data_IF_149885431710
#
_entry.id   IF_149885431710
#
_cell.length_a   1.000
_cell.length_b   1.000
_cell.length_c   1.000
_cell.angle_alpha   90.00
_cell.angle_beta   90.00
_cell.angle_gamma   90.00
#
_symmetry.space_group_name_H-M   'P 1'
#
loop_
_entity.id
_entity.type
_entity.pdbx_description
1 polymer ?
#
# COMPACT_ATOMS: atom_id res chain seq x y z
N UNK A 1 -25.68 18.41 -5.29
CA UNK A 1 -24.72 18.67 -4.28
C UNK A 1 -23.77 17.57 -4.44
N UNK A 2 -22.76 17.93 -4.73
CA UNK A 2 -21.62 16.59 -5.26
C UNK A 2 -21.35 16.00 -3.85
N UNK A 3 -21.07 14.50 -4.37
CA UNK A 3 -20.38 13.55 -3.31
C UNK A 3 -19.18 13.93 -2.27
N UNK A 4 -18.74 13.08 -0.99
CA UNK A 4 -17.39 13.53 -0.49
C UNK A 4 -16.47 13.04 -1.36
N UNK A 5 -15.49 13.28 -1.33
CA UNK A 5 -14.46 12.54 -1.81
C UNK A 5 -13.79 11.26 -0.60
N UNK A 6 -13.50 10.29 -1.37
CA UNK A 6 -12.75 9.39 -0.45
C UNK A 6 -12.03 9.89 0.51
N UNK A 7 -11.82 9.07 1.53
CA UNK A 7 -11.10 9.53 2.49
C UNK A 7 -10.42 8.05 2.87
N UNK A 8 -9.42 8.13 2.97
CA UNK A 8 -8.74 6.38 2.84
C UNK A 8 -7.78 7.03 4.20
N UNK A 9 -7.77 7.90 4.48
CA UNK A 9 -6.99 7.56 6.06
C UNK A 9 -5.33 8.48 6.09
N UNK A 10 -5.03 8.32 4.77
CA UNK A 10 -3.57 8.68 4.30
C UNK A 10 -3.26 9.96 5.56
N UNK A 11 -3.85 11.01 4.83
CA UNK A 11 -3.95 12.21 5.33
C UNK A 11 -4.94 13.09 6.21
N UNK A 12 -4.41 13.14 7.07
CA UNK A 12 -5.52 13.66 8.48
C UNK A 12 -5.89 15.33 7.83
N UNK A 13 -4.84 16.11 7.01
CA UNK A 13 -5.69 17.13 6.99
C UNK A 13 -6.98 17.24 6.49
N UNK A 14 -7.46 16.21 5.55
CA UNK A 14 -8.46 16.04 4.57
C UNK A 14 -9.91 15.46 4.92
N UNK A 15 -9.51 14.79 6.55
CA UNK A 15 -10.18 14.35 7.20
C UNK A 15 -11.62 15.00 7.51
N UNK A 16 -11.73 16.73 7.90
CA UNK A 16 -12.36 17.96 7.62
C UNK A 16 -12.92 18.02 6.74
N UNK A 17 -12.29 18.03 5.80
CA UNK A 17 -13.21 18.46 4.35
C UNK A 17 -14.23 17.12 4.00
N UNK A 18 -14.01 15.91 4.34
CA UNK A 18 -14.87 14.71 4.50
C UNK A 18 -15.94 15.19 5.25
N UNK A 19 -15.58 15.84 6.66
CA UNK A 19 -16.37 15.63 7.63
C UNK A 19 -17.22 16.67 7.40
N UNK A 20 -17.17 17.63 6.94
CA UNK A 20 -17.93 18.69 6.55
C UNK A 20 -18.71 18.57 5.13
N UNK A 21 -17.98 17.70 4.18
CA UNK A 21 -18.66 17.48 2.65
C UNK A 21 -20.03 16.69 3.79
N UNK A 22 -19.74 15.39 4.18
CA UNK A 22 -20.98 14.55 4.92
C UNK A 22 -21.92 15.66 5.78
N UNK A 23 -21.39 16.23 6.61
CA UNK A 23 -22.81 17.04 7.47
C UNK A 23 -23.31 18.20 6.56
N UNK A 24 -23.09 18.56 5.33
CA UNK A 24 -23.71 19.49 4.46
C UNK A 24 -24.75 18.67 3.73
N UNK A 25 -24.23 17.29 3.03
CA UNK A 25 -25.14 16.55 2.55
C UNK A 25 -26.23 16.17 3.70
N UNK A 26 -25.78 15.72 4.45
CA UNK A 26 -26.89 15.15 5.37
C UNK A 26 -28.09 16.58 6.06
N UNK A 27 -27.57 17.78 5.97
CA UNK A 27 -28.34 18.77 6.29
C UNK A 27 -29.17 18.91 5.47
N UNK A 28 -28.72 19.05 4.23
CA UNK A 28 -29.04 19.23 2.80
C UNK A 28 -30.83 18.51 2.21
N UNK A 29 -30.91 16.71 3.01
CA UNK A 29 -31.70 15.84 2.45
C UNK A 29 -31.90 15.31 4.00
N UNK A 30 -32.47 16.06 4.98
CA UNK A 30 -32.95 15.35 6.25
C UNK A 30 -34.20 13.91 6.11
N UNK A 31 -34.72 14.31 5.21
CA UNK A 31 -35.71 12.77 5.28
C UNK A 31 -34.96 11.68 4.54
N UNK A 32 -33.90 11.66 3.85
CA UNK A 32 -33.74 10.51 3.34
C UNK A 32 -32.17 10.41 4.53
N UNK A 33 -31.65 11.30 5.13
CA UNK A 33 -30.84 11.03 6.34
C UNK A 33 -31.60 11.49 7.59
N UNK A 34 -32.64 10.65 7.77
CA UNK A 34 -33.27 10.34 8.96
C UNK A 34 -32.58 10.10 10.37
N UNK A 35 -31.97 9.26 10.17
CA UNK A 35 -31.16 8.86 11.70
C UNK A 35 -29.54 8.50 11.37
N UNK A 36 -29.04 8.53 12.05
CA UNK A 36 -27.67 8.20 12.21
C UNK A 36 -27.49 7.04 11.96
N UNK A 37 -27.97 5.82 11.63
CA UNK A 37 -27.65 4.54 11.04
C UNK A 37 -27.53 4.96 9.45
N UNK A 38 -28.30 5.75 8.68
CA UNK A 38 -28.58 5.82 7.42
C UNK A 38 -26.98 7.22 7.14
N UNK A 39 -26.77 7.98 8.12
CA UNK A 39 -25.26 8.91 7.80
C UNK A 39 -24.07 7.76 7.73
N UNK A 40 -24.26 7.04 9.03
CA UNK A 40 -22.59 6.11 9.21
C UNK A 40 -22.74 5.50 8.14
N UNK A 41 -23.52 4.79 8.15
CA UNK A 41 -23.84 3.95 6.34
C UNK A 41 -23.32 5.25 4.85
N UNK A 42 -23.58 5.50 4.77
CA UNK A 42 -23.39 6.68 3.38
C UNK A 42 -21.71 6.93 3.63
N UNK A 43 -21.40 7.25 4.98
CA UNK A 43 -19.71 8.32 5.45
C UNK A 43 -19.09 6.93 5.03
N UNK A 44 -19.50 5.29 5.67
CA UNK A 44 -18.48 4.43 5.41
C UNK A 44 -18.20 4.21 4.17
N UNK A 45 -19.81 4.39 2.99
CA UNK A 45 -19.26 3.76 1.65
C UNK A 45 -18.00 5.12 0.86
N UNK A 46 -17.85 6.35 1.67
CA UNK A 46 -16.83 6.86 1.42
C UNK A 46 -15.38 6.71 2.03
N UNK A 47 -15.39 5.82 2.92
CA UNK A 47 -14.08 5.81 3.80
C UNK A 47 -13.32 4.12 2.47
N UNK A 48 -11.97 4.85 2.51
CA UNK A 48 -11.10 4.20 1.80
C UNK A 48 -10.59 2.71 2.39
N UNK A 49 -10.96 2.36 2.04
CA UNK A 49 -9.84 0.83 3.24
C UNK A 49 -8.66 0.17 2.06
N UNK A 50 -7.75 1.50 1.63
CA UNK A 50 -6.34 1.23 1.62
C UNK A 50 -5.32 1.83 2.22
N UNK A 51 -5.37 1.53 3.49
CA UNK A 51 -3.78 2.25 4.03
C UNK A 51 -2.33 1.89 3.06
N UNK A 52 -1.90 2.50 2.35
CA UNK A 52 -0.49 1.87 1.43
C UNK A 52 0.37 1.34 2.77
N UNK A 53 0.12 1.79 4.36
CA UNK A 53 1.32 1.28 5.13
C UNK A 53 0.99 -0.36 5.52
N UNK A 54 -0.49 -0.46 5.61
CA UNK A 54 -0.99 -1.91 5.87
C UNK A 54 -0.63 -2.57 3.88
N UNK A 55 -1.39 -2.13 3.04
CA UNK A 55 -0.69 -3.28 1.69
C UNK A 55 0.73 -3.61 1.62
N UNK A 56 1.40 -2.46 1.88
CA UNK A 56 3.00 -2.44 1.65
C UNK A 56 3.28 -3.63 2.93
N UNK A 57 2.89 -3.80 3.86
CA UNK A 57 2.76 -4.78 5.12
C UNK A 57 2.56 -6.31 4.77
N UNK A 58 1.47 -6.46 3.91
CA UNK A 58 0.49 -7.61 3.20
C UNK A 58 1.26 -8.23 1.94
N UNK A 59 2.11 -7.08 1.19
CA UNK A 59 2.78 -6.96 -0.01
C UNK A 59 3.60 -8.23 -0.13
N UNK A 60 3.88 -9.87 -0.93
CA UNK A 60 4.38 -10.44 -1.42
C UNK A 60 4.65 -11.01 -2.84
N UNK A 61 5.42 -11.63 -3.27
CA UNK A 61 5.92 -11.70 -4.53
C UNK A 61 4.83 -13.14 -4.54
N UNK A 62 4.33 -13.33 -5.54
CA UNK A 62 3.31 -13.94 -5.77
C UNK A 62 4.90 -15.38 -6.67
N UNK A 63 4.68 -16.83 -6.03
CA UNK A 63 5.22 -18.22 -6.88
C UNK A 63 4.82 -18.02 -8.41
N UNK A 64 6.19 -18.40 -8.91
CA UNK A 64 6.48 -18.27 -9.89
C UNK A 64 6.43 -16.68 -10.91
N UNK A 65 6.09 -15.88 -9.99
CA UNK A 65 5.60 -14.23 -10.90
C UNK A 65 6.88 -13.44 -10.86
N UNK A 66 6.83 -12.49 -11.71
CA UNK A 66 8.22 -11.78 -11.94
C UNK A 66 8.43 -11.14 -10.93
N UNK A 67 9.36 -11.00 -10.53
CA UNK A 67 9.91 -9.83 -9.58
C UNK A 67 9.82 -7.88 -9.91
N UNK A 68 9.76 -8.17 -11.17
CA UNK A 68 9.29 -6.55 -11.90
C UNK A 68 7.99 -6.19 -11.56
N UNK A 69 7.10 -7.59 -11.41
CA UNK A 69 5.56 -7.13 -11.00
C UNK A 69 5.73 -6.95 -9.60
N UNK A 70 6.24 -7.52 -8.51
CA UNK A 70 6.49 -7.17 -7.16
C UNK A 70 6.84 -5.91 -7.13
N UNK A 71 7.97 -5.47 -7.45
CA UNK A 71 8.82 -4.37 -7.33
C UNK A 71 7.88 -3.16 -8.03
N UNK A 72 7.01 -3.13 -9.13
CA UNK A 72 6.25 -2.28 -9.66
C UNK A 72 5.54 -1.68 -8.64
N UNK A 73 4.75 -2.60 -8.01
CA UNK A 73 3.56 -2.58 -6.98
C UNK A 73 3.72 -1.88 -5.49
N UNK A 74 4.98 -2.45 -5.10
CA UNK A 74 6.13 -1.65 -3.64
C UNK A 74 6.40 -0.68 -4.25
N UNK A 75 6.55 0.17 -5.26
CA UNK A 75 7.35 1.89 -5.76
C UNK A 75 5.64 2.10 -6.00
N UNK A 76 5.11 1.46 -6.20
CA UNK A 76 3.49 2.40 -6.17
C UNK A 76 2.67 2.53 -4.92
N UNK A 77 3.21 1.87 -3.87
CA UNK A 77 2.95 2.15 -2.58
C UNK A 77 3.79 2.79 -1.78
N UNK A 78 4.98 2.94 -2.06
CA UNK A 78 5.85 3.21 -1.82
C UNK A 78 5.77 4.71 -2.10
N UNK A 79 5.83 5.20 -3.02
CA UNK A 79 5.39 6.90 -3.21
C UNK A 79 3.96 7.59 -2.09
N UNK A 80 3.95 6.40 -1.48
CA UNK A 80 2.54 7.10 -0.84
C UNK A 80 2.67 7.36 1.14
N UNK A 81 3.78 6.48 0.88
CA UNK A 81 4.54 6.32 2.97
C UNK A 81 5.56 6.78 2.56
N UNK A 82 5.50 8.22 3.69
CA UNK A 82 6.57 8.60 4.96
C UNK A 82 7.48 7.59 5.51
N UNK A 83 8.31 6.84 4.66
CA UNK A 83 9.00 6.03 5.81
C UNK A 83 10.84 6.12 4.93
N UNK A 84 11.10 5.88 6.35
CA UNK A 84 13.01 5.71 5.84
C UNK A 84 12.96 4.33 4.87
N UNK A 85 14.47 4.66 4.45
CA UNK A 85 15.29 3.73 3.67
C UNK A 85 14.80 1.98 4.45
N UNK A 86 15.37 2.04 5.70
CA UNK A 86 15.89 1.09 6.43
C UNK A 86 14.64 0.18 6.78
N UNK A 87 12.92 0.90 6.92
CA UNK A 87 11.80 0.74 6.95
C UNK A 87 11.56 0.40 5.55
N UNK A 88 11.55 0.39 4.16
CA UNK A 88 11.33 -0.11 2.98
C UNK A 88 12.03 -1.14 2.98
N UNK A 89 13.16 -0.98 3.13
CA UNK A 89 13.96 -2.15 3.29
C UNK A 89 13.41 -3.69 3.81
N UNK A 90 13.14 -3.43 5.12
CA UNK A 90 12.66 -4.57 5.89
C UNK A 90 11.29 -4.98 5.02
N UNK A 91 10.07 -4.21 5.28
CA UNK A 91 9.19 -5.09 4.70
C UNK A 91 9.02 -5.34 3.32
N UNK A 92 10.34 -4.96 2.23
CA UNK A 92 10.53 -5.26 0.91
C UNK A 92 11.23 -7.20 1.16
N UNK A 93 12.14 -7.24 2.11
CA UNK A 93 12.54 -8.56 2.22
C UNK A 93 11.58 -9.37 2.39
N UNK A 94 10.67 -8.93 3.67
CA UNK A 94 9.83 -9.78 4.14
C UNK A 94 8.81 -10.05 2.74
N UNK A 95 8.56 -9.49 2.00
CA UNK A 95 7.74 -10.02 0.90
C UNK A 95 8.18 -10.73 -0.33
N UNK A 96 9.64 -10.72 -0.05
CA UNK A 96 9.95 -12.12 -1.08
C UNK A 96 9.91 -13.62 -1.07
N UNK A 97 10.02 -14.04 -1.97
CA UNK A 97 10.04 -15.16 -1.97
C UNK A 97 11.31 -15.95 -1.24
N UNK A 98 11.01 -17.13 -0.43
CA UNK A 98 12.27 -17.80 0.35
C UNK A 98 13.49 -18.32 -0.51
N UNK A 99 13.41 -18.47 -1.89
CA UNK A 99 14.19 -18.80 -2.60
C UNK A 99 15.28 -17.47 -2.24
N UNK A 100 15.04 -16.54 -2.87
CA UNK A 100 15.12 -15.16 -3.45
C UNK A 100 16.05 -15.05 -1.96
N UNK A 101 15.68 -15.01 -1.23
CA UNK A 101 15.80 -14.35 0.28
C UNK A 101 16.80 -15.20 1.15
N UNK A 102 16.75 -16.56 0.83
CA UNK A 102 18.07 -17.38 0.98
C UNK A 102 19.39 -17.41 0.08
N UNK A 103 18.91 -16.82 -1.15
CA UNK A 103 20.29 -16.71 -2.21
C UNK A 103 20.95 -14.71 -1.70
N UNK A 104 19.89 -14.38 -1.24
CA UNK A 104 20.64 -12.97 -0.56
C UNK A 104 21.59 -12.86 0.63
N UNK A 105 21.05 -14.16 1.35
CA UNK A 105 21.67 -14.70 2.88
C UNK A 105 22.78 -15.11 2.49
N UNK A 106 23.10 -15.77 1.28
CA UNK A 106 24.80 -16.61 1.13
C UNK A 106 24.96 -15.93 -0.03
N UNK A 107 25.16 -14.64 -0.02
CA UNK A 107 25.60 -13.65 -1.22
C UNK A 107 26.64 -13.00 -0.28
N UNK A 108 26.30 -12.69 0.83
CA UNK A 108 27.30 -12.45 1.85
C UNK A 108 27.10 -10.51 1.52
N UNK A 109 26.59 -10.20 0.64
CA UNK A 109 26.73 -8.54 0.72
C UNK A 109 26.21 -7.86 1.78
N UNK A 110 26.74 -6.88 2.04
CA UNK A 110 25.67 -6.13 3.04
C UNK A 110 25.26 -5.37 1.97
N UNK A 111 23.97 -5.44 1.81
CA UNK A 111 22.90 -4.44 0.69
C UNK A 111 22.37 -3.19 1.86
N UNK A 112 23.16 -2.03 1.78
CA UNK A 112 22.84 -0.94 2.78
C UNK A 112 21.76 -0.26 2.33
N UNK A 113 21.57 0.00 0.82
CA UNK A 113 20.12 0.79 0.70
C UNK A 113 18.95 -0.31 -0.11
N UNK A 114 17.72 0.34 -0.41
CA UNK A 114 16.71 -0.15 -0.63
C UNK A 114 17.18 -0.78 -2.36
N UNK A 115 17.35 0.38 -2.89
CA UNK A 115 18.09 0.00 -4.46
C UNK A 115 18.77 -0.78 -4.92
N UNK A 116 19.99 -0.86 -4.04
CA UNK A 116 20.94 -2.12 -4.10
C UNK A 116 19.88 -3.07 -3.60
N UNK A 117 19.20 -3.89 -2.80
CA UNK A 117 18.29 -4.43 -2.65
C UNK A 117 17.43 -4.99 -3.79
N UNK A 118 16.83 -4.39 -4.37
CA UNK A 118 15.90 -4.47 -5.60
C UNK A 118 17.11 -4.10 -6.56
N UNK A 119 17.80 -3.86 -7.31
CA UNK A 119 18.57 -4.40 -8.31
C UNK A 119 19.19 -5.71 -8.35
N UNK A 120 19.82 -6.05 -7.07
CA UNK A 120 19.84 -7.81 -6.88
C UNK A 120 19.12 -8.57 -6.44
N UNK A 121 17.54 -8.25 -6.17
CA UNK A 121 16.31 -9.20 -6.57
C UNK A 121 16.24 -9.65 -8.41
N UNK A 122 16.31 -8.49 -8.72
CA UNK A 122 16.27 -8.41 -10.44
C UNK A 122 17.10 -9.66 -10.71
N UNK A 123 18.35 -9.24 -10.66
CA UNK A 123 18.93 -10.40 -10.84
C UNK A 123 18.97 -11.87 -10.58
N UNK A 124 18.87 -11.81 -9.60
CA UNK A 124 18.58 -13.49 -8.92
C UNK A 124 16.92 -13.75 -9.50
N UNK A 125 15.83 -13.18 -9.50
CA UNK A 125 14.73 -13.76 -10.02
C UNK A 125 14.95 -14.21 -11.72
N UNK A 126 15.68 -13.31 -12.39
CA UNK A 126 16.14 -13.40 -13.75
C UNK A 126 17.16 -15.31 -13.41
N UNK A 127 17.96 -15.10 -13.11
CA UNK A 127 18.67 -16.49 -13.09
C UNK A 127 17.88 -17.53 -12.79
N UNK A 128 16.90 -17.25 -11.63
CA UNK A 128 15.97 -18.33 -11.40
C UNK A 128 14.81 -18.78 -12.58
N UNK A 129 14.46 -18.02 -13.80
CA UNK A 129 13.65 -18.17 -14.85
C UNK A 129 14.75 -18.54 -15.67
N UNK A 130 15.92 -18.45 -15.91
CA UNK A 130 16.62 -18.94 -16.64
C UNK A 130 17.44 -20.57 -16.43
N UNK A 131 17.21 -20.86 -15.29
CA UNK A 131 17.20 -22.22 -15.09
C UNK A 131 16.28 -23.63 -14.77
N UNK A 132 14.87 -23.40 -15.33
CA UNK A 132 14.20 -23.61 -15.10
C UNK A 132 13.44 -23.94 -16.64
#
# INVERSE_FOLDING_TARGET
>A
MKPPDKFDGENSSKLRGFLQSCKLLFSNDPTVFSDDRKKVLYAALYLGVRNAKFELNSLSMKDNGKASTYIAQFRTLQSRVDWNDATFAFHFRKGLLSCITDQLALTGQQLKTLQQLIDQTIELNNCYHDKV
#
